data_IF_609353328297
#
_entry.id   IF_609353328297
#
_cell.length_a   1.000
_cell.length_b   1.000
_cell.length_c   1.000
_cell.angle_alpha   90.00
_cell.angle_beta   90.00
_cell.angle_gamma   90.00
#
_symmetry.space_group_name_H-M   'P 1'
#
loop_
_entity.id
_entity.type
_entity.pdbx_description
1 polymer ?
#
# COMPACT_ATOMS: atom_id res chain seq x y z
N UNK A 1 -96.34 8.30 -3.75
CA UNK A 1 -95.31 9.19 -3.56
C UNK A 1 -94.51 8.98 -2.18
N UNK A 2 -93.39 9.74 -2.02
CA UNK A 2 -92.65 9.23 -0.90
C UNK A 2 -92.04 8.09 -0.33
N UNK A 3 -91.08 7.32 -1.29
CA UNK A 3 -89.48 7.54 -1.04
C UNK A 3 -88.94 6.80 -0.04
N UNK A 4 -88.27 6.27 0.03
CA UNK A 4 -87.11 5.09 0.74
C UNK A 4 -85.92 6.39 1.09
N UNK A 5 -85.87 6.31 2.36
CA UNK A 5 -84.29 6.83 2.66
C UNK A 5 -83.32 5.84 2.47
N UNK A 6 -82.35 5.83 1.89
CA UNK A 6 -81.05 5.04 2.32
C UNK A 6 -80.24 5.71 3.49
N UNK A 7 -79.40 5.04 4.52
CA UNK A 7 -78.40 5.14 5.59
C UNK A 7 -77.17 5.41 4.55
N UNK A 8 -76.62 6.37 5.17
CA UNK A 8 -75.08 6.35 4.64
C UNK A 8 -74.09 6.57 5.86
N UNK A 9 -73.23 5.22 4.83
CA UNK A 9 -72.19 4.49 5.77
C UNK A 9 -70.89 5.77 5.60
N UNK A 10 -70.50 6.53 6.78
CA UNK A 10 -68.99 6.89 6.57
C UNK A 10 -67.79 6.18 6.11
N UNK A 11 -67.49 6.28 4.76
CA UNK A 11 -66.17 5.86 4.90
C UNK A 11 -65.00 6.79 5.46
N UNK A 12 -64.40 5.95 6.59
CA UNK A 12 -63.04 7.20 7.04
C UNK A 12 -62.12 6.56 6.20
N UNK A 13 -61.15 7.56 5.11
CA UNK A 13 -60.09 7.14 4.58
C UNK A 13 -59.14 7.30 5.83
N UNK A 14 -58.44 6.65 6.22
CA UNK A 14 -57.47 6.56 7.22
C UNK A 14 -56.36 6.20 5.67
N UNK A 15 -55.51 7.76 5.57
CA UNK A 15 -54.79 7.74 5.08
C UNK A 15 -53.21 7.61 6.21
N UNK A 16 -52.90 6.38 5.70
CA UNK A 16 -51.44 5.74 6.38
C UNK A 16 -50.29 6.56 5.95
N UNK A 17 -49.63 7.48 6.50
CA UNK A 17 -48.54 8.50 5.62
C UNK A 17 -47.67 7.24 6.39
N UNK A 18 -47.25 6.50 5.47
CA UNK A 18 -45.59 6.17 5.56
C UNK A 18 -44.81 6.92 5.59
N UNK A 19 -43.85 6.96 6.73
CA UNK A 19 -42.61 7.64 6.79
C UNK A 19 -41.79 6.75 6.79
N UNK A 20 -40.97 7.53 5.44
CA UNK A 20 -40.24 6.35 5.05
C UNK A 20 -38.91 7.18 5.87
N UNK A 21 -38.77 6.83 6.50
CA UNK A 21 -37.62 7.21 7.64
C UNK A 21 -36.28 6.84 6.74
N UNK A 22 -35.70 7.99 5.36
CA UNK A 22 -34.41 7.58 4.93
C UNK A 22 -33.68 7.89 6.19
N UNK A 23 -32.96 7.28 6.50
CA UNK A 23 -31.52 7.32 7.07
C UNK A 23 -30.57 7.77 6.44
N UNK A 24 -30.53 8.95 7.13
CA UNK A 24 -29.37 9.65 6.48
C UNK A 24 -28.27 8.32 6.45
N UNK A 25 -27.65 8.30 4.93
CA UNK A 25 -26.68 7.52 4.70
C UNK A 25 -25.06 8.66 4.70
N UNK A 26 -25.30 8.85 6.10
CA UNK A 26 -23.38 9.30 6.67
C UNK A 26 -22.89 8.64 6.87
N UNK A 27 -22.44 7.71 5.54
CA UNK A 27 -21.23 7.05 5.97
C UNK A 27 -20.08 7.60 5.42
N UNK A 28 -19.57 8.71 6.38
CA UNK A 28 -17.98 8.76 6.08
C UNK A 28 -17.21 7.90 5.51
N UNK A 29 -16.73 7.75 4.64
CA UNK A 29 -16.14 6.53 4.10
C UNK A 29 -14.89 6.08 5.34
N UNK A 30 -14.95 5.09 5.72
CA UNK A 30 -13.81 4.63 6.89
C UNK A 30 -12.83 4.55 5.67
N UNK A 31 -11.59 5.36 6.22
CA UNK A 31 -10.30 5.28 5.80
C UNK A 31 -9.69 4.09 5.53
N UNK A 32 -9.26 3.62 4.84
CA UNK A 32 -8.24 2.27 4.35
C UNK A 32 -7.01 2.46 5.30
N UNK A 33 -6.86 1.59 6.74
CA UNK A 33 -5.73 1.24 7.58
C UNK A 33 -5.80 0.00 7.18
N UNK A 34 -4.50 -0.26 6.37
CA UNK A 34 -3.89 -1.90 6.26
C UNK A 34 -2.52 -2.35 6.71
N UNK A 35 -2.76 -3.08 7.19
CA UNK A 35 -1.22 -3.63 7.58
C UNK A 35 -0.97 -5.31 7.41
N UNK A 36 0.13 -5.17 6.60
CA UNK A 36 0.98 -6.28 6.27
C UNK A 36 1.32 -7.09 7.70
N UNK A 37 0.83 -8.17 7.58
CA UNK A 37 2.02 -9.10 8.84
C UNK A 37 2.26 -10.31 8.55
N UNK A 38 3.63 -10.56 8.93
CA UNK A 38 4.65 -11.30 7.94
C UNK A 38 4.93 -12.45 8.88
N UNK A 39 5.09 -14.20 8.00
CA UNK A 39 5.39 -14.76 8.36
C UNK A 39 6.92 -14.89 9.36
N UNK A 40 8.15 -13.69 8.60
CA UNK A 40 9.04 -13.17 9.30
C UNK A 40 8.95 -12.49 10.55
N UNK A 41 7.95 -11.89 10.89
CA UNK A 41 7.70 -11.03 11.86
C UNK A 41 6.20 -11.21 12.37
N UNK A 42 5.78 -12.36 12.64
CA UNK A 42 4.30 -12.35 13.29
C UNK A 42 4.21 -12.04 14.70
N UNK A 43 4.68 -10.84 14.75
CA UNK A 43 4.05 -9.83 16.05
C UNK A 43 2.88 -8.76 15.80
N UNK A 44 2.03 -9.16 16.73
CA UNK A 44 1.18 -7.88 16.50
C UNK A 44 1.45 -7.62 18.53
N UNK A 45 0.91 -5.72 18.30
CA UNK A 45 1.07 -5.57 19.41
C UNK A 45 0.11 -5.87 20.47
N UNK A 46 -0.22 -4.62 21.55
CA UNK A 46 -1.32 -4.83 22.11
C UNK A 46 -2.92 -4.00 21.58
N UNK A 47 -3.72 -4.53 21.76
CA UNK A 47 -4.91 -4.15 20.95
C UNK A 47 -5.39 -2.88 21.13
N UNK A 48 -4.92 -1.84 21.98
CA UNK A 48 -5.28 -0.42 21.80
C UNK A 48 -4.15 -0.24 21.15
N UNK A 49 -2.93 -0.70 20.31
CA UNK A 49 -2.16 0.20 19.34
C UNK A 49 -2.58 -0.51 17.70
N UNK A 50 -4.14 -1.34 17.35
CA UNK A 50 -4.70 -1.69 16.40
C UNK A 50 -5.74 -1.70 16.15
N UNK A 51 -6.51 -1.18 17.20
CA UNK A 51 -8.18 -1.30 17.30
C UNK A 51 -8.76 0.07 15.96
N UNK A 52 -7.84 0.75 15.30
CA UNK A 52 -7.75 1.43 14.41
C UNK A 52 -7.91 0.56 12.79
N UNK A 53 -7.19 -0.34 12.73
CA UNK A 53 -6.48 -1.20 11.38
C UNK A 53 -7.93 -1.58 10.98
N UNK A 54 -8.11 -0.98 10.08
CA UNK A 54 -9.41 -1.52 9.07
C UNK A 54 -8.80 -3.07 8.36
N UNK A 55 -7.65 -3.18 7.90
CA UNK A 55 -7.46 -4.58 7.00
C UNK A 55 -6.03 -4.92 7.75
N UNK A 56 -6.24 -6.54 7.72
CA UNK A 56 -5.15 -6.86 7.76
C UNK A 56 -4.82 -8.07 6.38
N UNK A 57 -3.26 -8.01 5.80
CA UNK A 57 -2.87 -8.67 4.81
C UNK A 57 -1.62 -9.53 5.47
N UNK A 58 -2.05 -10.89 5.18
CA UNK A 58 -1.49 -12.21 5.17
C UNK A 58 -0.40 -11.91 4.80
N UNK A 59 0.84 -11.74 4.58
CA UNK A 59 1.90 -12.53 3.74
C UNK A 59 2.86 -13.70 3.63
N UNK A 60 3.34 -14.26 3.44
CA UNK A 60 2.19 -14.07 1.84
C UNK A 60 1.84 -15.61 1.73
N UNK A 61 0.97 -15.81 0.86
CA UNK A 61 0.69 -16.75 0.23
C UNK A 61 1.30 -17.32 -1.05
N UNK A 62 2.12 -18.18 -1.66
CA UNK A 62 2.42 -18.22 -2.83
C UNK A 62 1.91 -18.46 -3.91
N UNK A 63 1.88 -17.69 -5.02
CA UNK A 63 1.51 -17.99 -6.25
C UNK A 63 1.06 -19.45 -6.92
N UNK A 64 2.38 -20.04 -6.82
CA UNK A 64 2.42 -21.48 -7.37
C UNK A 64 1.25 -22.28 -6.86
N UNK A 65 0.58 -22.19 -5.30
CA UNK A 65 0.07 -23.21 -5.71
C UNK A 65 -1.40 -22.89 -5.92
N UNK A 66 -1.75 -21.82 -6.53
CA UNK A 66 -3.22 -21.25 -7.05
C UNK A 66 -3.20 -22.35 -8.58
N UNK A 67 -1.93 -22.57 -9.35
CA UNK A 67 -2.34 -23.16 -10.35
C UNK A 67 -2.20 -24.80 -10.20
N UNK A 68 -2.94 -25.39 -9.14
CA UNK A 68 -2.44 -26.97 -8.96
C UNK A 68 -4.20 -27.65 -8.86
N UNK A 69 -4.41 -27.56 -9.41
CA UNK A 69 -6.26 -28.30 -9.73
C UNK A 69 -6.75 -29.32 -8.35
N UNK A 70 -7.43 -29.00 -7.82
CA UNK A 70 -8.41 -29.71 -6.77
C UNK A 70 -7.43 -29.21 -5.41
N UNK A 71 -6.23 -28.39 -5.25
CA UNK A 71 -5.85 -28.11 -4.54
C UNK A 71 -6.60 -27.90 -3.08
N UNK A 72 -6.37 -28.59 -1.42
CA UNK A 72 -7.27 -28.10 -0.70
C UNK A 72 -6.57 -27.67 0.33
N UNK A 73 -4.95 -27.28 0.70
CA UNK A 73 -4.19 -27.13 1.20
C UNK A 73 -3.64 -25.80 1.54
N UNK A 74 -3.41 -25.17 2.80
CA UNK A 74 -2.63 -23.44 2.08
C UNK A 74 -2.26 -23.40 3.54
N UNK A 75 -1.12 -23.24 2.90
CA UNK A 75 -0.32 -22.87 4.28
C UNK A 75 0.22 -22.02 4.54
N UNK A 76 -0.50 -21.14 5.45
CA UNK A 76 -0.04 -19.87 5.63
C UNK A 76 0.33 -20.32 7.56
N UNK A 77 1.93 -19.36 7.75
CA UNK A 77 2.41 -18.88 9.08
C UNK A 77 1.72 -18.72 10.60
N UNK A 78 0.47 -18.61 10.20
CA UNK A 78 -0.55 -18.10 11.15
C UNK A 78 -2.33 -18.42 10.72
N UNK A 79 -3.15 -18.82 11.18
CA UNK A 79 -4.44 -18.66 10.56
C UNK A 79 -5.27 -17.35 11.01
N UNK A 80 -6.41 -17.54 9.97
CA UNK A 80 -7.12 -16.01 9.98
C UNK A 80 -7.66 -16.07 11.01
N UNK A 81 -8.34 -16.68 11.83
CA UNK A 81 -8.71 -17.25 13.43
C UNK A 81 -7.92 -16.40 14.29
N UNK A 82 -7.05 -17.14 14.85
CA UNK A 82 -5.50 -16.38 15.50
C UNK A 82 -5.46 -15.21 15.02
N UNK A 83 -5.09 -14.08 13.92
CA UNK A 83 -5.12 -13.27 13.93
C UNK A 83 -6.51 -11.88 14.05
N UNK A 84 -7.69 -12.49 13.67
CA UNK A 84 -8.74 -11.61 13.94
C UNK A 84 -9.01 -11.55 15.56
N UNK A 85 -8.42 -12.47 16.50
CA UNK A 85 -8.56 -12.71 17.58
C UNK A 85 -8.04 -11.56 18.43
N UNK A 86 -6.83 -10.83 17.80
CA UNK A 86 -6.23 -9.91 18.35
C UNK A 86 -5.97 -8.51 17.50
N UNK A 87 -7.35 -8.16 16.73
CA UNK A 87 -7.86 -6.87 16.01
C UNK A 87 -9.23 -6.57 16.32
N UNK A 88 -9.86 -5.44 16.24
CA UNK A 88 -11.13 -5.34 16.11
C UNK A 88 -12.03 -5.70 15.33
N UNK A 89 -13.52 -6.41 15.72
CA UNK A 89 -14.35 -7.64 15.56
C UNK A 89 -14.33 -7.32 13.76
N UNK A 90 -14.61 -5.76 13.42
CA UNK A 90 -14.93 -5.02 12.14
C UNK A 90 -13.31 -5.34 10.95
N UNK A 91 -12.23 -5.47 11.59
CA UNK A 91 -10.96 -5.96 10.86
C UNK A 91 -11.32 -6.61 9.78
N UNK A 92 -10.86 -6.27 8.38
CA UNK A 92 -11.08 -7.72 7.46
C UNK A 92 -9.60 -8.14 7.24
N UNK A 93 -9.47 -9.49 7.26
CA UNK A 93 -8.30 -10.60 7.35
C UNK A 93 -8.00 -10.66 6.00
N UNK A 94 -7.26 -10.61 5.25
CA UNK A 94 -7.14 -10.72 3.44
C UNK A 94 -5.70 -11.94 3.61
N UNK A 95 -5.53 -12.46 2.79
CA UNK A 95 -4.16 -13.16 2.53
C UNK A 95 -3.58 -12.46 1.11
N UNK A 96 -2.33 -12.01 1.43
CA UNK A 96 -1.27 -11.49 -0.09
C UNK A 96 -1.18 -12.46 -0.75
N UNK A 97 -1.52 -12.50 -1.99
CA UNK A 97 -0.98 -13.75 -2.61
C UNK A 97 0.78 -13.27 -3.42
N UNK A 98 1.33 -13.54 -3.59
CA UNK A 98 2.77 -12.95 -4.14
C UNK A 98 3.66 -12.33 -3.07
N UNK A 99 4.30 -11.47 -3.71
CA UNK A 99 5.10 -10.62 -3.51
C UNK A 99 6.36 -10.93 -4.31
N UNK A 100 7.34 -9.85 -3.38
CA UNK A 100 8.97 -9.56 -4.74
C UNK A 100 9.29 -11.20 -4.85
N UNK A 101 9.32 -11.31 -6.39
CA UNK A 101 10.25 -13.03 -6.96
C UNK A 101 9.49 -14.07 -7.19
N UNK A 102 7.62 -13.99 -6.81
CA UNK A 102 6.38 -14.58 -6.67
C UNK A 102 5.95 -14.33 -8.39
N UNK A 103 6.87 -14.24 -9.70
CA UNK A 103 6.28 -13.45 -10.40
C UNK A 103 5.93 -15.11 -11.77
N UNK A 104 6.45 -16.26 -11.40
CA UNK A 104 6.44 -17.06 -12.92
C UNK A 104 5.36 -17.43 -12.69
N UNK A 105 4.26 -17.97 -11.94
CA UNK A 105 3.43 -18.30 -11.00
C UNK A 105 2.42 -17.54 -11.26
N UNK A 106 2.20 -16.00 -11.73
CA UNK A 106 1.24 -15.17 -11.59
C UNK A 106 1.40 -15.08 -13.80
N UNK A 107 2.68 -15.44 -14.01
CA UNK A 107 2.38 -15.22 -16.02
C UNK A 107 1.94 -16.62 -16.22
N UNK A 108 1.84 -17.74 -15.55
CA UNK A 108 1.73 -18.81 -15.71
C UNK A 108 -0.16 -18.53 -15.73
N UNK A 109 -0.37 -18.32 -14.46
CA UNK A 109 -2.08 -18.15 -14.62
C UNK A 109 -3.11 -16.92 -15.25
N UNK A 110 -1.76 -15.93 -15.74
CA UNK A 110 -2.94 -15.65 -16.40
C UNK A 110 -3.05 -15.54 -18.06
N UNK A 111 -2.20 -16.34 -18.52
CA UNK A 111 -1.36 -17.11 -19.88
C UNK A 111 -2.74 -17.36 -20.65
N UNK A 112 -3.78 -17.79 -20.25
CA UNK A 112 -4.88 -18.24 -20.86
C UNK A 112 -6.08 -18.15 -20.24
N UNK A 113 -7.26 -18.52 -20.64
CA UNK A 113 -8.91 -18.15 -20.08
C UNK A 113 -8.52 -19.57 -18.84
N UNK A 114 -8.23 -20.83 -19.08
CA UNK A 114 -8.24 -22.05 -18.22
C UNK A 114 -7.47 -21.63 -17.11
N UNK A 115 -6.17 -21.08 -17.50
CA UNK A 115 -5.56 -21.08 -16.29
C UNK A 115 -6.05 -20.02 -15.18
N UNK A 116 -6.64 -18.64 -15.63
CA UNK A 116 -7.04 -18.09 -15.11
C UNK A 116 -8.26 -18.33 -14.07
N UNK A 117 -9.44 -19.18 -15.02
CA UNK A 117 -10.46 -19.85 -14.32
C UNK A 117 -9.58 -20.37 -12.87
N UNK A 118 -8.91 -21.39 -13.58
CA UNK A 118 -8.44 -22.32 -12.20
C UNK A 118 -7.64 -21.49 -11.15
N UNK A 119 -6.80 -20.64 -11.53
CA UNK A 119 -6.25 -19.50 -10.56
C UNK A 119 -7.54 -18.86 -9.70
N UNK A 120 -8.49 -18.53 -10.18
CA UNK A 120 -9.62 -17.99 -9.28
C UNK A 120 -10.29 -18.77 -8.46
N UNK A 121 -10.65 -19.83 -9.32
CA UNK A 121 -11.55 -21.08 -8.59
C UNK A 121 -10.79 -21.62 -6.93
N UNK A 122 -9.34 -21.78 -7.73
CA UNK A 122 -8.61 -21.65 -6.08
C UNK A 122 -8.23 -20.50 -4.86
N UNK A 123 -8.88 -19.33 -5.83
CA UNK A 123 -8.28 -18.31 -4.79
C UNK A 123 -9.73 -18.41 -4.02
N UNK A 124 -11.07 -18.91 -4.48
CA UNK A 124 -12.45 -18.74 -3.94
C UNK A 124 -12.22 -20.38 -2.99
N UNK A 125 -11.23 -21.55 -3.46
CA UNK A 125 -11.21 -22.35 -2.36
C UNK A 125 -10.62 -22.05 -1.19
N UNK A 126 -9.74 -21.27 -1.19
CA UNK A 126 -8.86 -21.00 -0.35
C UNK A 126 -9.61 -20.05 0.34
N UNK A 127 -10.26 -19.00 0.46
CA UNK A 127 -11.07 -18.20 1.06
C UNK A 127 -12.54 -18.86 1.69
N UNK A 128 -12.63 -19.84 1.11
CA UNK A 128 -14.01 -21.07 2.02
C UNK A 128 -12.81 -21.28 2.87
N UNK A 129 -11.95 -21.68 2.81
CA UNK A 129 -11.22 -23.17 3.91
C UNK A 129 -10.57 -21.82 4.98
N UNK A 130 -10.09 -20.72 4.71
CA UNK A 130 -9.43 -19.86 5.81
C UNK A 130 -9.80 -18.91 6.28
N UNK A 131 -11.46 -19.07 5.79
CA UNK A 131 -12.08 -17.85 6.04
C UNK A 131 -11.49 -16.41 6.34
N UNK A 132 -10.72 -15.98 5.58
CA UNK A 132 -10.55 -15.08 5.25
C UNK A 132 -11.69 -13.88 4.36
N UNK A 133 -11.60 -12.15 4.72
CA UNK A 133 -12.53 -11.86 4.12
C UNK A 133 -12.10 -11.39 2.73
N UNK A 134 -10.78 -11.23 2.03
CA UNK A 134 -10.50 -10.95 0.79
C UNK A 134 -9.11 -11.31 0.64
N UNK A 135 -8.56 -10.91 -0.58
CA UNK A 135 -7.54 -11.04 -1.05
C UNK A 135 -6.72 -10.28 -1.36
N UNK A 136 -5.55 -9.61 -0.91
CA UNK A 136 -4.15 -9.00 -1.73
C UNK A 136 -3.70 -9.27 -3.00
N UNK A 137 -3.46 -8.86 -3.83
CA UNK A 137 -2.59 -9.52 -5.39
C UNK A 137 -1.37 -8.73 -4.93
N UNK A 138 -0.47 -9.25 -5.11
CA UNK A 138 1.15 -8.84 -5.43
C UNK A 138 1.80 -9.49 -5.85
N UNK A 139 1.66 -8.77 -6.97
CA UNK A 139 2.37 -9.02 -8.35
C UNK A 139 3.63 -8.26 -8.48
N UNK A 140 4.80 -8.66 -8.63
CA UNK A 140 5.52 -7.38 -9.01
C UNK A 140 6.41 -7.65 -10.34
N UNK A 141 6.71 -7.44 -11.07
CA UNK A 141 5.55 -6.90 -11.81
C UNK A 141 5.05 -7.06 -13.12
N UNK A 142 3.82 -7.02 -13.31
CA UNK A 142 2.95 -7.30 -14.55
C UNK A 142 3.32 -6.78 -15.77
N UNK A 143 3.88 -7.19 -16.74
CA UNK A 143 4.79 -6.63 -17.90
C UNK A 143 6.16 -6.13 -17.83
N UNK A 144 6.51 -6.52 -16.59
CA UNK A 144 8.13 -6.69 -15.98
C UNK A 144 8.81 -5.57 -15.52
N UNK A 145 10.18 -5.55 -15.24
CA UNK A 145 10.41 -4.99 -14.09
C UNK A 145 10.89 -5.80 -12.84
N UNK A 146 10.46 -6.88 -12.46
CA UNK A 146 10.50 -8.18 -11.57
C UNK A 146 11.46 -8.34 -11.16
N UNK A 147 11.94 -9.12 -10.17
CA UNK A 147 13.04 -9.91 -9.88
C UNK A 147 14.06 -10.55 -11.23
N UNK A 148 13.02 -11.06 -11.85
CA UNK A 148 13.99 -11.42 -12.93
C UNK A 148 14.50 -10.68 -14.31
N UNK A 149 13.71 -9.40 -14.40
CA UNK A 149 14.32 -8.73 -15.21
C UNK A 149 15.02 -8.57 -16.23
N UNK A 150 16.64 -9.06 -15.67
CA UNK A 150 17.83 -9.10 -16.24
C UNK A 150 17.52 -10.62 -17.31
N UNK A 151 16.94 -11.20 -16.76
CA UNK A 151 16.57 -12.99 -17.47
C UNK A 151 16.01 -12.91 -18.10
N UNK A 152 14.27 -11.94 -17.64
CA UNK A 152 13.29 -11.85 -18.46
C UNK A 152 13.18 -10.63 -19.24
N UNK A 153 13.75 -10.07 -19.89
CA UNK A 153 12.97 -8.63 -20.60
C UNK A 153 11.66 -8.53 -20.81
N UNK A 154 11.52 -7.18 -20.36
CA UNK A 154 10.13 -6.59 -20.92
C UNK A 154 9.45 -7.02 -22.10
N UNK A 155 10.01 -7.00 -23.16
CA UNK A 155 9.34 -7.60 -24.12
C UNK A 155 8.62 -8.73 -24.32
N UNK A 156 9.36 -9.68 -23.78
CA UNK A 156 9.14 -11.06 -23.20
C UNK A 156 7.31 -11.31 -22.71
N UNK A 157 7.20 -10.26 -22.03
CA UNK A 157 6.27 -10.05 -20.50
C UNK A 157 5.19 -8.95 -21.22
N UNK A 158 5.27 -8.40 -22.00
CA UNK A 158 4.07 -7.17 -22.86
C UNK A 158 2.75 -8.00 -22.75
N UNK A 159 2.80 -8.62 -23.19
CA UNK A 159 0.96 -9.71 -22.94
C UNK A 159 0.82 -9.75 -21.89
N UNK A 160 1.24 -9.50 -20.41
CA UNK A 160 0.91 -9.30 -18.91
C UNK A 160 0.32 -8.25 -18.81
N UNK A 161 0.56 -7.04 -19.40
CA UNK A 161 0.01 -5.55 -19.54
C UNK A 161 -1.79 -5.42 -19.22
N UNK A 162 -2.01 -6.25 -20.69
CA UNK A 162 -3.60 -6.50 -21.00
C UNK A 162 -3.92 -7.81 -20.38
N UNK A 163 -3.45 -8.85 -19.89
CA UNK A 163 -3.84 -10.38 -18.66
C UNK A 163 -3.97 -9.74 -17.96
N UNK A 164 -3.40 -9.13 -17.12
CA UNK A 164 -3.36 -8.52 -15.31
C UNK A 164 -4.93 -8.22 -15.09
N UNK A 165 -5.84 -7.15 -16.24
CA UNK A 165 -7.30 -6.99 -15.39
C UNK A 165 -7.87 -8.34 -15.67
N UNK A 166 -7.80 -9.16 -17.04
CA UNK A 166 -8.16 -10.17 -16.96
C UNK A 166 -8.31 -11.50 -15.99
N UNK A 167 -7.50 -11.75 -15.35
CA UNK A 167 -7.18 -12.41 -14.19
C UNK A 167 -7.90 -11.77 -12.92
N UNK A 168 -7.52 -10.50 -12.89
CA UNK A 168 -8.55 -9.80 -11.94
C UNK A 168 -9.64 -10.20 -11.98
N UNK A 169 -10.77 -9.72 -13.32
CA UNK A 169 -12.18 -10.00 -13.56
C UNK A 169 -12.63 -11.27 -13.02
N UNK A 170 -11.39 -12.16 -13.54
CA UNK A 170 -11.82 -13.85 -13.73
C UNK A 170 -11.89 -13.99 -11.97
N UNK A 171 -11.01 -14.00 -11.44
CA UNK A 171 -11.27 -13.81 -9.63
C UNK A 171 -12.38 -13.09 -8.75
N UNK A 172 -12.60 -12.03 -9.27
CA UNK A 172 -13.73 -10.57 -9.14
C UNK A 172 -14.87 -11.70 -9.20
N UNK A 173 -14.92 -12.49 -10.51
CA UNK A 173 -16.38 -12.99 -10.77
C UNK A 173 -16.23 -14.59 -9.80
N UNK A 174 -15.54 -15.35 -9.13
CA UNK A 174 -15.02 -16.40 -8.76
C UNK A 174 -15.85 -16.07 -7.04
N UNK A 175 -15.30 -14.92 -6.67
CA UNK A 175 -15.47 -14.86 -5.15
C UNK A 175 -16.81 -14.06 -4.69
N UNK A 176 -16.79 -12.87 -5.71
CA UNK A 176 -18.20 -12.38 -5.57
C UNK A 176 -18.25 -10.85 -5.43
N UNK A 177 -19.01 -10.13 -5.23
CA UNK A 177 -18.61 -8.68 -4.74
C UNK A 177 -18.62 -8.44 -3.17
N UNK A 178 -18.93 -9.65 -2.39
CA UNK A 178 -18.34 -9.58 -0.68
C UNK A 178 -17.67 -9.50 -0.35
N UNK A 179 -16.70 -10.08 -0.76
CA UNK A 179 -15.13 -10.23 -0.32
C UNK A 179 -14.55 -9.36 -1.10
N UNK A 180 -13.17 -9.01 -0.58
CA UNK A 180 -12.51 -7.52 -0.44
C UNK A 180 -11.64 -8.48 -1.34
N UNK A 181 -11.44 -7.16 -2.42
CA UNK A 181 -10.09 -7.45 -2.89
C UNK A 181 -9.12 -5.96 -3.06
N UNK A 182 -7.61 -6.47 -2.86
CA UNK A 182 -7.26 -5.05 -3.03
C UNK A 182 -5.69 -5.75 -3.50
N UNK A 183 -4.70 -4.70 -4.46
CA UNK A 183 -3.61 -4.84 -4.75
C UNK A 183 -2.87 -4.11 -4.57
N UNK A 184 -1.22 -4.38 -4.05
CA UNK A 184 0.11 -3.86 -4.00
C UNK A 184 0.22 -3.62 -5.62
N UNK A 185 1.22 -2.46 -5.55
CA UNK A 185 0.96 -1.56 -6.89
C UNK A 185 2.66 -0.78 -6.76
N UNK A 186 3.13 -0.56 -8.05
CA UNK A 186 4.89 -0.49 -7.63
C UNK A 186 4.54 0.94 -7.76
N UNK A 187 5.19 1.53 -6.55
CA UNK A 187 5.68 2.97 -6.00
C UNK A 187 6.65 3.62 -7.15
N UNK A 188 7.29 3.33 -7.83
CA UNK A 188 7.92 3.90 -9.32
C UNK A 188 7.22 3.48 -10.74
N UNK A 189 7.32 4.91 -11.20
CA UNK A 189 6.28 5.10 -12.53
C UNK A 189 7.46 3.91 -13.67
N UNK A 190 8.45 3.76 -13.50
CA UNK A 190 9.15 2.82 -14.52
C UNK A 190 8.89 1.09 -14.53
N UNK A 191 8.32 1.04 -13.28
CA UNK A 191 7.22 -0.31 -13.09
C UNK A 191 5.98 -0.19 -13.32
N UNK A 192 5.40 0.72 -13.56
CA UNK A 192 3.92 1.03 -13.86
C UNK A 192 3.33 0.38 -15.19
N UNK A 193 4.29 -0.91 -15.39
CA UNK A 193 3.98 -0.88 -16.99
C UNK A 193 2.26 -1.59 -17.38
N UNK A 194 1.67 -2.33 -16.21
CA UNK A 194 0.09 -2.76 -16.64
C UNK A 194 -0.43 -1.47 -16.22
N UNK A 195 -0.09 -0.43 -15.67
CA UNK A 195 -1.30 0.63 -14.87
C UNK A 195 -1.33 1.62 -15.59
N UNK A 196 -1.38 1.88 -16.52
CA UNK A 196 -1.85 2.70 -17.56
C UNK A 196 -3.39 3.42 -17.85
N UNK A 197 -3.51 4.23 -18.47
CA UNK A 197 -5.03 4.88 -18.47
C UNK A 197 -5.78 4.06 -19.26
N UNK A 198 -5.75 3.21 -20.14
CA UNK A 198 -6.33 2.34 -20.50
C UNK A 198 -6.73 0.71 -19.58
N UNK A 199 -5.33 0.81 -18.92
CA UNK A 199 -5.76 -0.33 -18.08
C UNK A 199 -6.21 -0.66 -16.60
N UNK A 200 -6.06 0.67 -16.16
CA UNK A 200 -6.22 1.07 -15.02
C UNK A 200 -8.07 1.22 -14.54
N UNK A 201 -9.08 1.08 -15.83
CA UNK A 201 -10.38 1.13 -15.74
C UNK A 201 -10.67 -0.28 -15.64
N UNK A 202 -10.38 -1.27 -16.31
CA UNK A 202 -10.94 -2.65 -16.20
C UNK A 202 -10.27 -3.14 -14.87
N UNK A 203 -8.80 -2.97 -14.19
CA UNK A 203 -8.61 -2.98 -13.18
C UNK A 203 -9.55 -2.51 -12.16
N UNK A 204 -9.84 -1.52 -11.82
CA UNK A 204 -10.71 -0.86 -10.77
C UNK A 204 -12.23 -1.49 -10.86
N UNK A 205 -12.29 -1.58 -11.67
CA UNK A 205 -13.71 -2.82 -11.86
C UNK A 205 -13.63 -4.16 -10.94
N UNK A 206 -12.36 -4.42 -10.92
CA UNK A 206 -12.13 -5.61 -9.56
C UNK A 206 -11.87 -5.68 -8.36
N UNK A 207 -10.87 -4.52 -8.62
CA UNK A 207 -10.28 -4.28 -7.12
C UNK A 207 -10.81 -3.02 -6.37
N UNK A 208 -10.89 -3.09 -4.95
CA UNK A 208 -11.76 -2.11 -4.27
C UNK A 208 -10.56 -1.15 -3.76
N UNK A 209 -9.52 -1.04 -3.58
CA UNK A 209 -8.50 0.11 -3.63
C UNK A 209 -6.99 -0.78 -3.95
N UNK A 210 -6.22 0.04 -4.09
CA UNK A 210 -5.17 0.21 -4.33
C UNK A 210 -3.79 0.76 -3.43
N UNK A 211 -3.03 -0.21 -3.03
CA UNK A 211 -1.57 -0.17 -2.29
C UNK A 211 -0.43 0.39 -2.88
N UNK A 212 -0.60 1.83 -3.14
CA UNK A 212 0.59 2.04 -3.62
C UNK A 212 1.79 2.14 -2.65
N UNK A 213 2.82 0.73 -3.29
CA UNK A 213 4.35 1.14 -2.67
C UNK A 213 5.08 1.90 -2.24
N UNK A 214 5.04 3.25 -1.76
CA UNK A 214 5.35 4.30 -2.01
C UNK A 214 6.92 4.72 -0.61
N UNK A 215 7.16 2.95 -0.84
CA UNK A 215 8.68 2.75 -0.35
C UNK A 215 9.32 1.94 -1.57
N UNK A 216 10.65 1.66 -1.34
CA UNK A 216 11.81 1.09 -1.82
C UNK A 216 11.89 1.84 -2.99
N UNK A 217 11.63 3.69 -3.15
CA UNK A 217 11.50 4.52 -4.44
C UNK A 217 13.19 4.75 -4.39
N UNK A 218 14.06 3.91 -4.07
CA UNK A 218 15.70 3.94 -4.49
C UNK A 218 16.04 2.38 -3.65
N UNK A 219 16.53 1.93 -4.82
CA UNK A 219 16.73 0.55 -5.06
C UNK A 219 18.58 0.14 -5.89
N UNK A 220 18.90 -0.80 -5.53
CA UNK A 220 19.72 -1.48 -6.17
C UNK A 220 20.45 -1.17 -7.42
N UNK A 221 19.16 -0.59 -8.50
CA UNK A 221 19.40 -0.48 -9.85
C UNK A 221 19.85 1.05 -9.73
N UNK A 222 19.38 2.15 -8.48
CA UNK A 222 19.82 3.10 -8.72
C UNK A 222 21.24 4.08 -8.73
N UNK A 223 21.38 4.55 -9.62
CA UNK A 223 23.02 4.89 -9.51
C UNK A 223 23.71 6.88 -8.92
N UNK A 224 22.55 6.55 -8.04
CA UNK A 224 22.41 7.73 -7.05
C UNK A 224 21.74 7.79 -6.06
N UNK A 225 22.04 8.46 -4.95
CA UNK A 225 21.33 8.34 -3.50
C UNK A 225 20.44 9.04 -3.74
N UNK A 226 18.95 8.46 -3.33
CA UNK A 226 17.97 9.74 -2.86
C UNK A 226 16.87 9.03 -1.72
N UNK A 227 15.85 9.39 -1.47
CA UNK A 227 15.39 8.62 -0.40
C UNK A 227 14.21 7.57 -0.75
N UNK A 228 14.16 6.34 0.02
CA UNK A 228 13.64 5.10 -0.40
C UNK A 228 12.00 5.19 -0.15
N UNK A 229 11.84 6.09 0.78
CA UNK A 229 10.24 6.52 1.27
C UNK A 229 9.96 7.99 0.83
N UNK A 230 11.17 8.62 0.28
CA UNK A 230 10.84 10.16 0.85
C UNK A 230 9.19 11.08 0.28
N UNK A 231 8.54 11.72 0.33
CA UNK A 231 7.09 12.28 0.74
C UNK A 231 6.97 13.08 -1.08
N UNK A 232 8.05 13.38 -1.59
CA UNK A 232 7.98 13.93 -2.84
C UNK A 232 7.68 12.78 -4.30
N UNK A 233 8.58 11.59 -4.07
CA UNK A 233 8.44 10.63 -4.64
C UNK A 233 7.15 10.03 -4.51
N UNK A 234 6.85 9.82 -2.87
CA UNK A 234 5.26 9.38 -2.72
C UNK A 234 4.34 9.89 -3.22
N UNK A 235 4.25 11.02 -3.50
CA UNK A 235 3.33 11.84 -4.33
C UNK A 235 3.31 11.63 -5.34
N UNK A 236 4.47 11.50 -5.70
CA UNK A 236 4.34 11.35 -8.05
C UNK A 236 4.04 10.31 -7.83
N UNK A 237 4.37 9.13 -6.77
CA UNK A 237 3.61 7.52 -7.29
C UNK A 237 2.04 7.81 -6.93
N UNK A 238 1.74 8.42 -6.20
CA UNK A 238 0.20 8.30 -6.13
C UNK A 238 -0.40 9.19 -7.32
N UNK A 239 -0.32 10.56 -7.58
CA UNK A 239 -0.69 11.31 -9.17
C UNK A 239 -0.54 10.52 -10.01
N UNK A 240 0.40 9.60 -10.81
CA UNK A 240 0.61 8.91 -11.33
C UNK A 240 -0.72 7.83 -11.84
N UNK A 241 -0.95 7.13 -10.76
CA UNK A 241 -2.25 6.29 -10.54
C UNK A 241 -3.65 7.52 -10.11
N UNK A 242 -3.83 8.43 -9.93
CA UNK A 242 -5.21 9.45 -9.72
C UNK A 242 -5.03 9.72 -11.25
N UNK A 243 -3.85 10.46 -12.21
CA UNK A 243 -3.86 11.27 -13.28
C UNK A 243 -4.08 10.03 -14.43
N UNK A 244 -4.17 8.64 -14.52
CA UNK A 244 -4.53 7.52 -15.03
C UNK A 244 -5.59 7.02 -14.43
N UNK A 245 -6.98 7.33 -14.08
CA UNK A 245 -7.97 7.09 -14.28
C UNK A 245 -8.52 6.29 -12.91
N UNK A 246 -7.29 6.34 -11.33
CA UNK A 246 -7.91 5.72 -10.19
C UNK A 246 -8.61 6.37 -9.24
N UNK A 247 -9.60 6.12 -8.91
CA UNK A 247 -10.29 7.55 -8.26
C UNK A 247 -9.25 7.29 -6.97
N UNK A 248 -9.18 8.77 -6.38
CA UNK A 248 -8.19 9.17 -4.94
C UNK A 248 -8.64 8.23 -4.08
N UNK A 249 -9.99 8.03 -3.58
CA UNK A 249 -9.65 7.24 -2.70
C UNK A 249 -10.39 6.34 -2.91
N UNK A 250 -9.78 5.81 -3.53
CA UNK A 250 -9.29 3.64 -3.75
C UNK A 250 -7.58 3.73 -3.97
N UNK A 251 -7.07 5.26 -3.36
CA UNK A 251 -5.44 4.50 -3.55
C UNK A 251 -5.13 5.21 -1.89
N UNK A 252 -4.25 4.20 -1.74
CA UNK A 252 -3.62 4.16 0.28
C UNK A 252 -2.07 4.26 -0.43
N UNK A 253 -1.83 5.40 0.74
CA UNK A 253 0.00 5.67 0.36
C UNK A 253 0.38 4.86 1.43
N UNK A 254 1.40 4.37 1.32
CA UNK A 254 2.61 3.13 1.75
C UNK A 254 3.71 3.83 2.97
N UNK A 255 3.91 3.17 4.06
CA UNK A 255 4.96 3.40 4.97
C UNK A 255 5.93 2.16 4.86
N UNK A 256 7.29 2.35 5.37
CA UNK A 256 7.91 1.67 5.13
C UNK A 256 8.51 1.60 6.95
N UNK A 257 8.31 0.16 7.34
CA UNK A 257 8.68 -0.02 8.62
C UNK A 257 9.82 -0.43 9.21
N UNK A 258 10.72 -0.47 7.98
CA UNK A 258 12.72 -0.73 8.04
C UNK A 258 13.48 0.39 7.71
N UNK A 259 14.73 0.27 7.39
CA UNK A 259 15.53 1.13 7.28
C UNK A 259 16.38 0.54 5.80
N UNK A 260 16.46 1.62 4.70
CA UNK A 260 17.42 1.36 3.95
C UNK A 260 18.85 1.89 4.21
N UNK A 261 20.13 1.01 3.72
CA UNK A 261 21.47 1.47 3.12
C UNK A 261 21.70 1.29 1.30
N UNK A 262 22.63 2.27 1.17
CA UNK A 262 23.19 2.00 0.21
C UNK A 262 24.79 2.32 -0.14
N UNK A 263 25.66 1.65 -1.06
CA UNK A 263 27.06 2.29 -0.70
C UNK A 263 27.21 3.63 -1.54
N UNK A 264 28.25 4.61 -1.34
CA UNK A 264 28.44 5.57 -2.24
C UNK A 264 29.60 5.25 -2.95
N UNK A 265 29.79 5.93 -3.69
CA UNK A 265 30.80 5.97 -5.19
C UNK A 265 32.19 6.49 -4.34
N UNK A 266 33.77 6.25 -4.21
CA UNK A 266 34.74 6.88 -3.96
C UNK A 266 34.82 8.14 -5.10
N UNK A 267 35.31 9.28 -4.38
CA UNK A 267 35.43 10.43 -5.28
C UNK A 267 34.01 11.34 -5.34
N UNK A 268 32.69 11.07 -5.06
CA UNK A 268 31.30 11.54 -5.41
C UNK A 268 30.99 13.04 -4.86
N UNK A 269 31.73 13.23 -4.44
CA UNK A 269 31.62 14.93 -3.58
C UNK A 269 30.22 14.52 -2.56
N UNK A 270 30.14 13.57 -1.80
CA UNK A 270 28.84 13.46 -1.66
C UNK A 270 28.66 14.52 0.56
N UNK A 271 30.19 14.55 0.23
CA UNK A 271 29.81 15.56 1.40
C UNK A 271 29.25 16.87 1.40
N UNK A 272 29.23 17.35 0.32
CA UNK A 272 28.45 18.74 0.09
C UNK A 272 27.35 18.11 -0.07
N UNK A 273 26.39 17.14 -1.33
CA UNK A 273 25.28 16.77 -1.88
C UNK A 273 25.22 15.16 -0.79
N UNK A 274 25.08 14.97 -0.35
CA UNK A 274 24.47 13.71 0.59
C UNK A 274 23.05 12.90 -0.86
N UNK A 275 22.26 13.64 -0.47
CA UNK A 275 21.18 13.12 -1.85
C UNK A 275 21.50 13.71 -3.16
N UNK A 276 21.53 12.55 -4.21
CA UNK A 276 21.94 12.71 -5.21
C UNK A 276 23.16 12.30 -5.37
N UNK A 277 24.27 11.70 -4.99
CA UNK A 277 25.40 11.53 -4.53
C UNK A 277 25.21 9.77 -5.15
N UNK A 278 26.37 9.65 -6.70
CA UNK A 278 26.72 8.54 -7.07
C UNK A 278 26.82 7.20 -5.94
N UNK A 279 26.58 6.24 -6.61
CA UNK A 279 26.83 5.06 -5.84
C UNK A 279 27.12 4.43 -6.52
N UNK A 280 28.32 3.26 -5.31
CA UNK A 280 29.10 1.98 -5.98
C UNK A 280 27.87 1.30 -7.11
N UNK A 281 28.21 0.51 -8.32
CA UNK A 281 27.49 -0.93 -8.56
C UNK A 281 26.91 -1.57 -7.58
N UNK A 282 25.78 -1.47 -7.43
CA UNK A 282 24.88 -2.25 -6.12
C UNK A 282 24.39 -3.73 -6.49
N UNK A 283 24.11 -3.71 -8.24
CA UNK A 283 24.18 -4.86 -8.66
C UNK A 283 24.51 -5.45 -10.04
N UNK A 284 25.09 -6.35 -10.06
CA UNK A 284 25.36 -7.02 -10.94
C UNK A 284 24.67 -6.88 -12.35
N UNK A 285 25.15 -6.28 -13.73
CA UNK A 285 24.85 -5.98 -15.11
C UNK A 285 24.18 -6.78 -15.58
N UNK A 286 24.54 -7.95 -15.56
CA UNK A 286 23.98 -9.38 -16.42
C UNK A 286 23.27 -9.99 -15.80
N UNK A 287 23.19 -10.46 -14.77
CA UNK A 287 21.95 -11.67 -13.87
C UNK A 287 21.03 -10.85 -12.88
N UNK A 288 21.23 -9.70 -12.29
CA UNK A 288 20.77 -8.42 -11.55
C UNK A 288 20.85 -9.13 -9.92
N UNK A 289 21.93 -9.75 -10.36
CA UNK A 289 22.22 -10.18 -8.76
C UNK A 289 22.83 -9.06 -7.75
N UNK A 290 22.24 -9.10 -6.32
CA UNK A 290 22.95 -8.25 -5.39
C UNK A 290 24.32 -8.28 -5.13
N UNK A 291 25.30 -7.23 -5.54
CA UNK A 291 26.47 -7.21 -4.79
C UNK A 291 26.67 -6.79 -4.03
N UNK A 292 25.49 -7.02 -2.56
CA UNK A 292 26.08 -6.80 -1.57
C UNK A 292 26.28 -5.56 -0.76
N UNK A 293 25.79 -4.39 -1.68
CA UNK A 293 26.08 -2.96 -1.59
C UNK A 293 24.62 -2.09 -1.46
N UNK A 294 24.25 -3.15 -1.31
CA UNK A 294 22.85 -2.30 -0.74
C UNK A 294 21.50 -2.81 0.43
N UNK A 295 21.17 -2.77 0.74
CA UNK A 295 20.02 -3.38 1.76
C UNK A 295 18.97 -2.86 2.73
N UNK A 296 18.72 -3.78 3.44
CA UNK A 296 17.61 -3.60 4.56
C UNK A 296 17.26 -4.29 5.68
N UNK A 297 16.98 -3.88 6.55
CA UNK A 297 16.55 -4.38 8.42
C UNK A 297 15.63 -3.78 8.58
N UNK A 298 14.48 -4.47 9.16
CA UNK A 298 13.37 -3.91 10.26
C UNK A 298 13.83 -3.33 11.43
N UNK A 299 12.69 -2.75 12.05
CA UNK A 299 13.48 -2.36 13.20
C UNK A 299 13.22 -3.48 14.62
N UNK A 300 12.76 -4.48 14.10
CA UNK A 300 12.89 -6.06 15.20
C UNK A 300 14.39 -6.48 15.09
N UNK A 301 15.14 -6.20 13.43
CA UNK A 301 15.46 -7.44 13.43
C UNK A 301 17.40 -6.53 14.29
N UNK A 302 18.33 -7.36 14.91
CA UNK A 302 19.48 -7.12 15.00
C UNK A 302 20.04 -6.56 13.89
N UNK A 303 20.78 -5.58 13.97
CA UNK A 303 21.87 -4.90 13.48
C UNK A 303 22.85 -5.47 12.83
N UNK A 304 23.06 -5.40 11.38
CA UNK A 304 24.30 -6.41 11.12
C UNK A 304 25.14 -6.01 11.80
N UNK A 305 26.58 -6.81 12.51
CA UNK A 305 27.56 -6.13 12.89
C UNK A 305 28.45 -4.95 12.39
N UNK A 306 28.80 -5.65 11.21
CA UNK A 306 29.26 -4.43 10.24
C UNK A 306 28.77 -3.14 10.02
N UNK A 307 27.60 -3.37 10.07
CA UNK A 307 26.35 -2.22 9.97
C UNK A 307 27.04 -0.99 11.19
N UNK A 308 27.18 -1.75 12.41
CA UNK A 308 26.32 -1.34 14.06
C UNK A 308 26.79 0.09 14.26
N UNK A 309 28.34 0.78 13.87
CA UNK A 309 28.68 1.82 13.85
C UNK A 309 28.46 2.83 13.16
N UNK A 310 27.95 2.56 11.86
CA UNK A 310 27.92 3.20 10.70
C UNK A 310 26.07 3.68 11.22
N UNK A 311 25.37 2.64 11.61
CA UNK A 311 23.66 2.97 12.26
C UNK A 311 23.65 3.60 13.23
N UNK A 312 24.46 3.03 14.20
CA UNK A 312 24.49 4.49 15.44
C UNK A 312 24.68 5.81 15.45
N UNK A 313 25.28 6.18 14.41
CA UNK A 313 25.74 7.14 13.47
C UNK A 313 24.15 7.75 12.73
N UNK A 314 23.96 6.86 12.10
CA UNK A 314 22.60 7.42 11.57
C UNK A 314 21.84 7.88 12.85
N UNK A 315 21.29 7.03 13.66
CA UNK A 315 20.73 7.18 14.49
C UNK A 315 20.88 8.82 15.03
N UNK A 316 21.60 8.99 15.43
CA UNK A 316 22.13 9.77 16.30
C UNK A 316 22.21 11.51 15.65
N UNK A 317 22.75 10.94 14.32
CA UNK A 317 22.97 11.80 13.56
C UNK A 317 22.17 12.60 12.26
N UNK A 318 20.85 11.74 11.89
CA UNK A 318 20.54 11.92 10.93
C UNK A 318 19.61 12.90 11.12
N UNK A 319 19.22 13.46 9.76
CA UNK A 319 18.26 14.87 9.11
C UNK A 319 17.31 14.59 8.22
N UNK A 320 16.50 15.06 8.19
CA UNK A 320 15.41 15.27 7.61
C UNK A 320 15.58 16.50 5.96
N UNK A 321 15.53 15.84 4.84
CA UNK A 321 16.39 16.56 3.55
C UNK A 321 15.30 17.62 3.35
N UNK A 322 14.76 18.95 2.95
CA UNK A 322 13.46 19.28 2.71
C UNK A 322 14.42 19.60 1.33
N UNK A 323 13.42 19.28 0.07
CA UNK A 323 13.87 19.70 -0.98
C UNK A 323 12.81 21.32 -1.64
N UNK A 324 13.63 21.92 -2.09
CA UNK A 324 12.78 23.17 -2.53
C UNK A 324 12.31 22.49 -3.90
N UNK A 325 10.87 22.37 -4.03
CA UNK A 325 10.69 22.40 -5.08
C UNK A 325 10.00 23.36 -6.02
N UNK A 326 10.06 24.17 -7.24
CA UNK A 326 9.02 24.71 -8.00
C UNK A 326 7.98 24.77 -7.82
N UNK A 327 7.14 26.19 -7.27
CA UNK A 327 6.15 26.37 -6.82
C UNK A 327 4.61 25.81 -7.48
N UNK A 328 4.79 25.59 -8.89
CA UNK A 328 4.07 24.77 -9.78
C UNK A 328 3.35 23.40 -9.89
N UNK A 329 4.21 22.56 -8.84
CA UNK A 329 4.31 21.05 -8.99
C UNK A 329 3.47 20.47 -7.47
N UNK A 330 3.71 21.61 -6.11
CA UNK A 330 3.19 21.10 -4.89
C UNK A 330 2.65 22.61 -4.19
N UNK A 331 1.49 21.91 -3.68
CA UNK A 331 0.53 22.82 -2.83
C UNK A 331 1.39 23.29 -1.41
N UNK A 332 1.83 22.26 -0.92
CA UNK A 332 2.04 22.55 0.62
C UNK A 332 3.34 22.97 1.14
N UNK A 333 3.78 22.79 2.52
CA UNK A 333 5.04 23.88 2.83
C UNK A 333 6.56 23.38 2.26
N UNK A 334 7.33 24.22 1.86
CA UNK A 334 8.45 24.12 1.07
C UNK A 334 9.32 23.48 2.29
N UNK A 335 9.24 23.28 3.47
CA UNK A 335 9.90 22.77 4.42
C UNK A 335 9.41 21.32 4.85
N UNK A 336 8.66 20.73 4.20
CA UNK A 336 8.49 19.41 3.55
C UNK A 336 8.50 18.32 3.07
N UNK A 337 9.32 18.67 1.74
CA UNK A 337 9.51 17.94 0.54
C UNK A 337 10.52 17.06 0.30
N UNK A 338 10.84 16.06 1.91
CA UNK A 338 12.00 14.90 1.16
C UNK A 338 11.56 14.31 2.20
N UNK A 339 12.77 13.57 3.10
CA UNK A 339 13.13 12.66 3.83
C UNK A 339 13.73 12.75 4.94
N UNK A 340 14.09 11.33 5.68
CA UNK A 340 14.80 11.19 6.60
C UNK A 340 16.01 10.30 5.65
N UNK A 341 17.90 10.91 6.08
CA UNK A 341 18.69 10.28 5.73
C UNK A 341 19.46 10.38 6.79
N UNK A 342 21.00 10.16 6.24
CA UNK A 342 22.12 10.08 6.89
C UNK A 342 23.26 9.61 6.16
N UNK A 343 24.37 10.26 5.90
CA UNK A 343 25.31 9.28 5.09
C UNK A 343 26.96 9.47 5.65
N UNK A 344 27.15 8.83 6.24
CA UNK A 344 28.55 8.31 6.66
C UNK A 344 29.54 8.08 6.04
N UNK A 345 30.36 9.26 6.03
CA UNK A 345 31.53 9.67 5.46
C UNK A 345 32.66 8.67 5.69
N UNK A 346 32.85 8.12 6.60
CA UNK A 346 33.78 7.17 6.58
C UNK A 346 33.78 5.51 5.83
N UNK A 347 31.99 5.51 6.20
CA UNK A 347 31.50 3.77 5.79
C UNK A 347 31.24 4.16 4.41
N UNK A 348 30.95 5.09 3.65
CA UNK A 348 30.28 5.90 2.57
C UNK A 348 28.92 4.83 2.33
N UNK A 349 28.29 5.03 3.66
CA UNK A 349 27.06 4.18 3.61
C UNK A 349 25.73 5.42 3.40
N UNK A 350 24.66 5.67 2.58
CA UNK A 350 23.41 6.48 2.18
C UNK A 350 22.52 5.79 3.22
N UNK A 351 22.24 6.20 4.90
CA UNK A 351 20.99 5.78 5.37
C UNK A 351 20.03 6.18 5.15
N UNK A 352 18.54 5.39 4.09
CA UNK A 352 17.07 6.43 4.29
C UNK A 352 15.86 5.74 5.20
N UNK A 353 15.64 6.18 5.71
CA UNK A 353 14.63 5.78 6.41
C UNK A 353 13.26 6.94 6.66
N UNK A 354 12.10 6.60 7.29
CA UNK A 354 11.16 7.13 7.65
C UNK A 354 11.20 7.39 9.25
N UNK A 355 11.44 8.39 10.06
CA UNK A 355 10.80 8.39 11.27
C UNK A 355 9.54 8.57 11.79
N UNK A 356 8.78 8.45 12.98
CA UNK A 356 8.20 9.05 13.65
C UNK A 356 7.46 10.39 13.10
N UNK A 357 8.16 11.28 12.82
CA UNK A 357 8.11 12.74 12.63
C UNK A 357 7.79 13.20 11.04
N UNK A 358 8.87 12.11 10.55
CA UNK A 358 8.32 11.80 8.88
C UNK A 358 7.10 11.32 8.10
N UNK A 359 6.68 9.78 9.24
CA UNK A 359 5.09 9.43 8.77
C UNK A 359 4.10 10.83 9.15
N UNK A 360 4.35 11.17 10.39
CA UNK A 360 3.14 12.68 10.85
C UNK A 360 3.45 13.66 9.31
N UNK A 361 4.43 13.69 8.76
CA UNK A 361 4.18 14.92 7.64
C UNK A 361 3.90 14.59 6.81
N UNK A 362 4.08 13.20 6.11
CA UNK A 362 3.60 12.70 5.07
C UNK A 362 2.06 12.28 4.97
N UNK A 363 1.41 11.88 5.96
CA UNK A 363 0.25 11.55 6.12
C UNK A 363 -0.39 12.99 5.95
N UNK A 364 -0.13 14.48 6.43
CA UNK A 364 -0.65 15.46 6.60
C UNK A 364 -0.32 15.99 4.98
N UNK A 365 0.35 15.70 4.91
CA UNK A 365 0.87 16.21 3.50
C UNK A 365 -0.26 15.68 2.39
N UNK A 366 -0.23 14.44 2.13
CA UNK A 366 -0.64 13.36 1.36
C UNK A 366 -2.11 13.34 1.30
N UNK A 367 -2.77 13.84 2.37
CA UNK A 367 -4.47 13.79 2.82
C UNK A 367 -4.97 15.41 2.56
N UNK A 368 -4.22 16.00 2.96
CA UNK A 368 -5.03 17.63 2.55
C UNK A 368 -4.85 18.16 1.40
N UNK A 369 -4.01 17.30 0.34
CA UNK A 369 -3.88 17.80 -0.58
C UNK A 369 -4.62 16.60 -1.70
N UNK A 370 -4.71 15.50 -1.26
CA UNK A 370 -4.92 14.67 -3.04
C UNK A 370 -6.38 13.74 -1.85
N UNK A 371 -7.05 13.91 -0.79
CA UNK A 371 -8.36 13.06 -0.12
C UNK A 371 -8.00 12.04 -0.41
N UNK A 372 -6.92 10.82 -0.48
CA UNK A 372 -6.67 9.41 -0.95
C UNK A 372 -7.75 8.85 0.46
N UNK A 373 -7.41 7.11 -0.37
CA UNK A 373 -8.84 6.36 0.46
C UNK A 373 -8.63 5.95 1.89
N UNK A 374 -6.62 5.90 2.00
CA UNK A 374 -6.30 5.64 3.09
C UNK A 374 -4.66 5.32 3.05
N UNK A 375 -4.23 4.92 3.96
CA UNK A 375 -2.61 4.37 4.23
C UNK A 375 -2.66 2.82 4.54
N UNK A 376 -1.13 1.91 4.71
CA UNK A 376 -0.71 1.27 4.72
C UNK A 376 0.56 1.15 4.81
N UNK A 377 0.91 0.04 5.78
CA UNK A 377 2.42 -0.18 6.24
C UNK A 377 2.74 -1.60 5.79
N UNK A 378 4.17 -1.48 5.23
CA UNK A 378 4.89 -2.60 5.01
C UNK A 378 5.78 -2.58 6.34
N UNK A 379 6.12 -3.70 7.17
CA UNK A 379 4.97 -4.59 7.51
C UNK A 379 4.70 -4.14 9.25
N UNK A 380 3.39 -4.89 9.95
CA UNK A 380 3.66 -4.50 11.28
C UNK A 380 4.19 -5.05 12.40
N UNK A 381 4.77 -6.40 12.00
CA UNK A 381 5.94 -6.83 13.32
C UNK A 381 7.27 -6.57 13.27
N UNK A 382 8.04 -5.47 12.01
CA UNK A 382 9.22 -4.95 11.42
C UNK A 382 9.19 -3.72 12.71
N UNK A 383 8.17 -3.14 13.22
CA UNK A 383 8.07 -1.59 14.12
C UNK A 383 8.46 -2.44 15.56
N UNK A 384 8.41 -3.98 15.76
CA UNK A 384 8.12 -4.54 16.85
C UNK A 384 10.13 -4.03 17.68
N UNK A 385 10.14 -3.76 19.16
CA UNK A 385 9.02 -4.00 19.96
C UNK A 385 8.10 -2.83 20.13
N UNK A 386 8.98 -1.66 19.97
CA UNK A 386 8.47 -0.48 20.15
C UNK A 386 6.83 0.10 19.67
N UNK A 387 6.70 -0.33 18.65
CA UNK A 387 5.82 -0.26 17.30
C UNK A 387 5.68 1.55 17.01
N UNK A 388 6.76 2.32 17.12
CA UNK A 388 7.37 3.86 17.73
C UNK A 388 6.66 4.42 15.47
N UNK A 389 6.73 3.60 14.92
CA UNK A 389 6.42 4.18 12.94
C UNK A 389 4.34 3.67 13.40
N UNK A 390 4.14 2.33 13.79
CA UNK A 390 2.53 2.08 13.84
C UNK A 390 1.94 3.37 14.92
N UNK A 391 2.60 3.81 15.77
CA UNK A 391 2.06 4.93 17.09
C UNK A 391 2.26 6.11 15.92
N UNK A 392 2.79 6.73 15.57
CA UNK A 392 2.86 7.68 14.51
C UNK A 392 1.89 7.75 13.44
N UNK A 393 1.71 6.70 12.75
CA UNK A 393 0.63 5.95 11.62
C UNK A 393 -0.71 6.19 12.53
N UNK A 394 -0.96 6.06 13.76
CA UNK A 394 -2.56 5.78 14.49
C UNK A 394 -2.44 7.20 14.65
N UNK A 395 -1.45 8.29 14.83
CA UNK A 395 -1.69 9.67 15.59
C UNK A 395 -2.50 10.16 14.12
N UNK A 396 -1.52 10.30 12.84
CA UNK A 396 -2.21 10.41 11.58
C UNK A 396 -3.37 10.48 10.86
N UNK A 397 -3.89 9.26 11.24
CA UNK A 397 -5.09 8.38 10.82
C UNK A 397 -6.31 9.15 12.05
N UNK A 398 -5.86 8.96 13.03
CA UNK A 398 -6.68 9.51 14.02
C UNK A 398 -7.00 11.51 14.10
N UNK A 399 -6.18 11.96 13.32
CA UNK A 399 -6.29 13.14 12.90
C UNK A 399 -7.32 13.50 12.05
N UNK A 400 -7.26 12.36 11.11
CA UNK A 400 -7.62 12.46 9.51
C UNK A 400 -9.30 11.82 9.92
N UNK A 401 -9.61 11.13 10.54
CA UNK A 401 -11.02 10.95 11.20
C UNK A 401 -11.67 11.83 12.21
N UNK A 402 -11.06 12.71 12.34
CA UNK A 402 -11.43 13.82 13.47
C UNK A 402 -11.70 15.15 12.90
N UNK A 403 -11.38 15.13 11.40
CA UNK A 403 -10.99 16.24 10.93
C UNK A 403 -11.50 16.54 9.37
N UNK A 404 -12.49 16.34 9.04
CA UNK A 404 -12.63 17.19 7.88
C UNK A 404 -12.96 18.31 7.79
N UNK A 405 -11.82 18.99 7.90
CA UNK A 405 -11.45 20.65 8.55
C UNK A 405 -12.41 21.51 7.76
N UNK A 406 -13.08 21.96 8.46
CA UNK A 406 -13.81 23.52 8.67
C UNK A 406 -12.43 24.50 8.92
N UNK A 407 -11.68 24.83 8.07
CA UNK A 407 -10.81 25.76 8.32
C UNK A 407 -11.21 26.82 8.00
N UNK A 408 -11.98 27.52 9.98
CA UNK A 408 -12.16 28.94 10.14
C UNK A 408 -11.39 29.56 9.75
N UNK A 409 -11.98 30.43 8.70
CA UNK A 409 -11.05 32.05 7.83
C UNK A 409 -10.76 32.59 9.44
N UNK A 410 -10.27 33.46 9.29
CA UNK A 410 -9.44 34.50 9.92
C UNK A 410 -9.73 35.49 9.33
N UNK A 411 -11.26 35.93 9.51
CA UNK A 411 -11.65 36.93 9.15
C UNK A 411 -10.30 38.22 9.13
N UNK A 412 -10.39 39.10 8.56
CA UNK A 412 -9.82 40.31 8.52
C UNK A 412 -10.77 41.16 8.38
N UNK A 413 -10.89 42.00 9.89
CA UNK A 413 -12.36 42.91 9.87
C UNK A 413 -11.08 44.11 10.10
N UNK A 414 -11.70 44.85 8.73
CA UNK A 414 -11.34 46.22 8.62
C UNK A 414 -11.08 46.65 9.91
N UNK A 415 -10.30 47.99 10.08
CA UNK A 415 -10.32 48.88 10.63
C UNK A 415 -9.23 49.86 9.88
#
# INVERSE_FOLDING_TARGET
MKFYRPEWVQLQLSIILSVFLVAPVTGASQLNYVMYLTGQHPIVPESSLVSNVTHVALAFMSTSLFNEPGRQDWPLFTTVDKVRSKFAQETKIQIAIGGWGDTAAFSHAARSVANRKLFAMNVAVMLEITGADGIDIDWEYPGGNGEDYKTHPNEEKEWEIEAYPQLLAEIRMAIGSERVISAAVPGLERDMLAFTSTTIPKIMESVDFLNVMTYDLMNRRDTVTKHHTGLVDSIRALDAYIERGVPAEKVNLGLAFYVKWFKTAVGGHCESTPVGCKTELMEDPVTGKDLGKAGAFSWHDEVPEELAMSFSKAMKNGVYHNVPLKRAEYSGNEEDRGGYYYWDKEERLFWSWDTAGAIETKLRSVFETRKIGGVFAWGLGEDAPKFEHLQAANKGVRSLNKGGVEYEGQGRSEL
#
